data_IF_258566757354
#
_entry.id   IF_258566757354
#
_cell.length_a   1.000
_cell.length_b   1.000
_cell.length_c   1.000
_cell.angle_alpha   90.00
_cell.angle_beta   90.00
_cell.angle_gamma   90.00
#
_symmetry.space_group_name_H-M   'P 1'
#
loop_
_entity.id
_entity.type
_entity.pdbx_description
1 polymer ?
#
# COMPACT_ATOMS: atom_id res chain seq x y z
N UNK A 1 22.43 3.97 12.36
CA UNK A 1 21.70 5.37 11.75
C UNK A 1 20.55 5.07 12.20
N UNK A 2 19.59 5.88 12.77
CA UNK A 2 18.12 5.27 12.83
C UNK A 2 17.65 6.87 12.64
N UNK A 3 16.93 6.10 11.29
CA UNK A 3 15.92 7.26 10.73
C UNK A 3 14.39 7.24 11.39
N UNK A 4 14.44 7.73 12.55
CA UNK A 4 13.50 8.35 13.18
C UNK A 4 12.72 9.14 12.50
N UNK A 5 11.53 8.84 11.65
CA UNK A 5 10.45 9.67 10.56
C UNK A 5 9.96 10.21 12.21
N UNK A 6 9.97 11.24 13.09
CA UNK A 6 9.28 11.45 14.04
C UNK A 6 8.29 12.51 13.21
N UNK A 7 6.82 12.38 13.66
CA UNK A 7 5.43 13.03 13.09
C UNK A 7 6.09 14.77 13.59
N UNK A 8 6.02 15.39 12.18
CA UNK A 8 6.21 16.57 12.51
C UNK A 8 4.80 17.20 12.96
N UNK A 9 4.26 17.34 14.10
CA UNK A 9 3.25 18.03 14.63
C UNK A 9 2.85 19.08 14.52
N UNK A 10 3.45 19.75 13.42
CA UNK A 10 2.63 21.35 12.66
C UNK A 10 0.90 20.64 12.99
N UNK A 11 0.47 21.31 13.96
CA UNK A 11 -0.81 21.21 14.31
C UNK A 11 -1.23 22.28 13.50
N UNK A 12 -1.15 22.46 12.35
CA UNK A 12 -2.24 23.75 11.26
C UNK A 12 -3.24 23.73 11.79
N UNK A 13 -3.52 25.09 12.59
CA UNK A 13 -4.74 25.24 13.49
C UNK A 13 -5.93 25.22 12.02
N UNK A 14 -6.33 24.43 11.91
CA UNK A 14 -7.50 24.08 10.80
C UNK A 14 -8.30 25.20 10.88
N UNK A 15 -8.34 26.92 10.64
CA UNK A 15 -8.55 27.92 10.30
C UNK A 15 -10.60 27.28 10.94
N UNK A 16 -10.85 28.13 12.46
CA UNK A 16 -11.88 27.75 13.07
C UNK A 16 -13.03 27.84 11.85
N UNK A 17 -13.77 26.70 12.05
CA UNK A 17 -15.37 26.70 11.31
C UNK A 17 -15.94 27.12 12.23
N UNK A 18 -16.42 28.52 12.30
CA UNK A 18 -17.07 29.12 13.01
C UNK A 18 -18.54 28.37 13.01
N UNK A 19 -19.11 27.91 14.25
CA UNK A 19 -20.33 26.81 14.25
C UNK A 19 -21.30 28.00 14.41
N UNK A 20 -21.86 28.95 13.20
CA UNK A 20 -23.12 29.54 13.07
C UNK A 20 -24.21 28.42 13.04
N UNK A 21 -25.10 28.26 13.68
CA UNK A 21 -26.51 27.36 13.82
C UNK A 21 -27.33 28.36 12.88
N UNK A 22 -26.93 28.28 11.53
CA UNK A 22 -28.07 28.53 10.25
C UNK A 22 -28.11 26.98 9.11
N UNK A 23 -28.96 26.47 9.23
CA UNK A 23 -29.57 25.84 8.23
C UNK A 23 -28.69 25.35 6.77
N UNK A 24 -28.17 23.77 7.05
CA UNK A 24 -28.16 23.35 5.74
C UNK A 24 -27.62 23.58 4.73
N UNK A 25 -26.66 24.81 4.80
CA UNK A 25 -25.59 24.78 3.38
C UNK A 25 -24.11 24.48 4.28
N UNK A 26 -23.61 23.39 3.22
CA UNK A 26 -22.58 22.59 3.84
C UNK A 26 -21.31 23.70 3.71
N UNK A 27 -21.08 23.89 5.12
CA UNK A 27 -19.48 24.84 5.01
C UNK A 27 -19.02 24.52 4.41
N UNK A 28 -18.49 25.34 3.33
CA UNK A 28 -17.51 25.22 2.82
C UNK A 28 -15.93 26.03 4.01
N UNK A 29 -14.93 25.72 3.16
CA UNK A 29 -13.47 26.47 4.16
C UNK A 29 -12.55 26.23 3.10
N UNK A 30 -11.08 26.60 3.07
CA UNK A 30 -10.11 26.87 2.09
C UNK A 30 -9.11 25.78 3.08
N UNK A 31 -8.46 24.67 2.46
CA UNK A 31 -7.34 24.03 2.57
C UNK A 31 -6.36 23.93 1.67
N UNK A 32 -5.17 24.29 2.10
CA UNK A 32 -3.81 24.10 1.25
C UNK A 32 -4.18 24.89 0.05
N UNK A 33 -5.09 25.73 -0.13
CA UNK A 33 -5.94 26.61 -1.30
C UNK A 33 -6.54 25.89 -1.92
N UNK A 34 -7.05 24.67 -1.48
CA UNK A 34 -8.36 24.20 -2.33
C UNK A 34 -9.33 24.76 -1.69
N UNK A 35 -10.83 25.11 -1.98
CA UNK A 35 -12.15 24.88 -1.23
C UNK A 35 -12.58 23.52 -0.92
N UNK A 36 -12.61 23.38 0.15
CA UNK A 36 -13.18 21.94 0.82
C UNK A 36 -14.28 22.42 1.43
N UNK A 37 -15.59 20.90 1.72
CA UNK A 37 -16.72 21.14 2.37
C UNK A 37 -16.50 20.64 3.56
N UNK A 38 -16.98 20.87 4.54
CA UNK A 38 -17.59 20.00 5.56
C UNK A 38 -18.44 18.82 5.34
N UNK A 39 -17.83 18.13 5.34
CA UNK A 39 -18.98 16.52 4.90
C UNK A 39 -19.96 16.50 6.85
N UNK A 40 -20.80 15.57 7.03
CA UNK A 40 -21.27 15.09 7.81
C UNK A 40 -20.48 14.06 8.62
N UNK A 41 -20.52 14.39 10.17
CA UNK A 41 -20.30 13.12 10.40
C UNK A 41 -20.10 11.71 10.44
N UNK A 42 -21.40 11.57 10.18
CA UNK A 42 -21.76 10.20 9.59
C UNK A 42 -21.46 9.52 8.42
N UNK A 43 -21.74 10.63 7.37
CA UNK A 43 -20.96 10.43 5.90
C UNK A 43 -19.66 10.17 6.08
N UNK A 44 -18.75 11.03 7.32
CA UNK A 44 -16.99 10.79 7.21
C UNK A 44 -16.81 9.47 7.75
N UNK A 45 -17.63 8.86 8.71
CA UNK A 45 -17.26 7.37 9.56
C UNK A 45 -17.67 6.42 8.29
N UNK A 46 -18.75 6.46 7.50
CA UNK A 46 -19.47 5.51 6.57
C UNK A 46 -18.26 5.59 5.48
N UNK A 47 -17.24 6.82 4.95
CA UNK A 47 -16.42 7.03 3.92
C UNK A 47 -15.14 6.26 4.38
N UNK A 48 -14.58 6.32 5.81
CA UNK A 48 -13.50 6.18 6.71
C UNK A 48 -14.28 4.32 6.62
N UNK A 49 -14.76 3.87 6.69
CA UNK A 49 -15.23 2.23 7.02
C UNK A 49 -15.07 1.43 5.85
N UNK A 50 -15.70 2.12 4.75
CA UNK A 50 -15.70 1.72 3.13
C UNK A 50 -14.20 2.02 2.74
N UNK A 51 -13.19 3.13 2.87
CA UNK A 51 -12.03 3.18 2.59
C UNK A 51 -11.10 2.56 3.23
N UNK A 52 -11.13 1.90 4.29
CA UNK A 52 -10.64 0.67 5.29
C UNK A 52 -10.88 -0.56 4.61
N UNK A 53 -11.78 -1.15 4.10
CA UNK A 53 -12.23 -2.26 3.89
C UNK A 53 -12.01 -2.32 2.15
N UNK A 54 -11.70 -0.92 1.22
CA UNK A 54 -11.31 -1.69 -0.10
C UNK A 54 -9.80 -1.12 0.09
N UNK A 55 -9.26 -0.65 1.00
CA UNK A 55 -7.24 -0.91 1.25
C UNK A 55 -7.65 -2.21 1.91
N UNK A 56 -8.22 -3.24 2.41
CA UNK A 56 -7.50 -4.07 3.14
C UNK A 56 -7.97 -5.00 1.66
N UNK A 57 -9.02 -5.05 1.47
CA UNK A 57 -8.79 -6.20 0.30
C UNK A 57 -7.64 -6.12 -0.94
N UNK A 58 -7.60 -4.11 -1.04
CA UNK A 58 -6.25 -4.32 -2.22
C UNK A 58 -4.81 -4.90 -1.58
N UNK A 59 -4.66 -4.53 -0.16
CA UNK A 59 -3.26 -5.30 0.44
C UNK A 59 -3.38 -6.47 0.63
N UNK A 60 -4.62 -7.68 0.66
CA UNK A 60 -5.13 -8.70 0.66
C UNK A 60 -4.66 -9.28 -1.06
N UNK A 61 -4.49 -8.57 -2.13
CA UNK A 61 -4.62 -9.18 -3.22
C UNK A 61 -3.03 -8.67 -3.62
N UNK A 62 -2.73 -7.79 -3.18
CA UNK A 62 -0.50 -7.47 -3.15
C UNK A 62 -0.48 -8.97 -2.46
N UNK A 63 -0.42 -9.02 -1.29
CA UNK A 63 0.06 -10.02 -0.55
C UNK A 63 0.16 -11.53 -1.30
N UNK A 64 -1.62 -11.62 -1.63
CA UNK A 64 -1.19 -13.01 -2.50
C UNK A 64 -0.86 -13.12 -3.76
N UNK A 65 -0.49 -12.15 -4.42
CA UNK A 65 0.03 -11.52 -5.59
C UNK A 65 1.87 -11.85 -5.32
N UNK A 66 2.03 -11.41 -4.07
CA UNK A 66 3.62 -11.62 -3.65
C UNK A 66 3.68 -13.13 -3.02
N UNK A 67 3.14 -13.48 -2.59
CA UNK A 67 2.87 -14.97 -2.15
C UNK A 67 3.56 -16.51 -3.66
N UNK A 68 2.35 -15.94 -4.61
CA UNK A 68 2.15 -16.59 -5.99
C UNK A 68 3.79 -16.28 -6.47
N UNK A 69 4.13 -15.32 -6.74
CA UNK A 69 5.40 -14.79 -7.48
C UNK A 69 6.34 -15.55 -6.50
N UNK A 70 6.70 -15.86 -5.22
CA UNK A 70 7.86 -15.97 -4.42
C UNK A 70 7.84 -17.78 -4.73
N UNK A 71 6.27 -18.41 -4.73
CA UNK A 71 6.09 -20.35 -4.85
C UNK A 71 6.59 -20.17 -6.25
N UNK A 72 6.50 -19.80 -7.58
CA UNK A 72 6.70 -19.41 -8.55
C UNK A 72 8.00 -19.66 -9.02
N UNK A 73 8.83 -18.29 -8.44
CA UNK A 73 10.29 -18.31 -8.32
C UNK A 73 11.06 -19.23 -7.94
N UNK A 74 10.27 -20.17 -6.83
CA UNK A 74 11.13 -21.32 -6.23
C UNK A 74 11.33 -22.43 -6.83
N UNK A 75 10.24 -22.80 -7.47
CA UNK A 75 10.08 -24.00 -8.90
C UNK A 75 11.33 -23.93 -9.90
N UNK A 76 11.66 -22.59 -10.59
CA UNK A 76 12.12 -22.06 -11.47
C UNK A 76 13.47 -22.06 -10.86
N UNK A 77 14.14 -21.52 -9.80
CA UNK A 77 15.47 -21.76 -9.33
C UNK A 77 16.08 -23.27 -8.87
N UNK A 78 14.72 -24.10 -8.50
CA UNK A 78 15.44 -25.78 -8.51
C UNK A 78 15.25 -26.13 -9.27
N UNK A 79 14.54 -26.31 -10.46
CA UNK A 79 14.38 -26.50 -12.20
C UNK A 79 16.32 -25.96 -12.71
N UNK A 80 16.41 -24.56 -12.48
CA UNK A 80 17.62 -24.20 -13.11
C UNK A 80 18.88 -24.55 -12.17
N UNK A 81 18.56 -24.86 -11.48
CA UNK A 81 20.00 -25.57 -10.35
C UNK A 81 19.88 -26.88 -10.80
N UNK A 82 18.99 -28.41 -11.31
CA UNK A 82 19.22 -28.93 -11.53
C UNK A 82 19.40 -29.40 -13.19
N UNK A 83 19.18 -28.29 -13.80
CA UNK A 83 19.84 -28.12 -15.79
C UNK A 83 21.33 -27.82 -15.53
N UNK A 84 21.50 -26.97 -14.51
CA UNK A 84 22.94 -26.60 -14.43
C UNK A 84 23.94 -27.95 -14.08
N UNK A 85 23.31 -28.58 -12.53
CA UNK A 85 24.33 -29.79 -12.53
C UNK A 85 24.38 -30.94 -13.59
N UNK A 86 23.27 -30.90 -14.06
CA UNK A 86 23.22 -31.92 -15.65
C UNK A 86 24.02 -31.26 -16.67
N UNK A 87 24.52 -29.99 -17.02
CA UNK A 87 25.14 -29.85 -17.99
C UNK A 87 26.22 -29.79 -17.44
N UNK A 88 27.03 -29.69 -16.01
CA UNK A 88 27.99 -30.09 -15.53
C UNK A 88 28.49 -31.45 -15.62
N UNK A 89 28.28 -31.87 -15.26
CA UNK A 89 28.54 -33.89 -15.56
C UNK A 89 28.24 -34.33 -16.58
N UNK A 90 27.71 -33.70 -17.87
CA UNK A 90 27.75 -33.95 -19.42
C UNK A 90 29.38 -33.49 -19.85
N UNK A 91 29.70 -31.91 -19.35
CA UNK A 91 31.26 -31.52 -19.50
C UNK A 91 32.55 -32.62 -19.26
N UNK A 92 31.94 -32.88 -17.45
CA UNK A 92 33.06 -33.47 -16.99
C UNK A 92 32.93 -35.18 -18.09
N UNK A 93 32.28 -35.60 -17.87
CA UNK A 93 32.29 -36.42 -18.63
C UNK A 93 32.64 -37.09 -19.97
N UNK A 94 32.46 -35.79 -20.90
CA UNK A 94 33.17 -35.31 -22.05
C UNK A 94 34.60 -35.25 -22.32
N UNK A 95 35.13 -34.87 -21.26
CA UNK A 95 36.99 -34.19 -21.15
C UNK A 95 37.46 -35.46 -20.16
N UNK A 96 36.82 -36.54 -20.12
CA UNK A 96 37.62 -38.00 -19.43
C UNK A 96 37.37 -38.84 -20.80
N UNK A 97 37.09 -38.53 -22.06
CA UNK A 97 36.63 -39.68 -23.04
C UNK A 97 37.59 -38.98 -24.26
#
# INVERSE_FOLDING_TARGET
>A
MSNDIQPTQKHLSIDWIESNSQTESVKKGNFLGRTVAQINPNEREQNRTNSKLELGETLSMLANTELSNAILSFEKDSAQSLLNRKAQVIATNRQMS
#
